data_IF_324638955088
#
_entry.id   IF_324638955088
#
_cell.length_a   1.000
_cell.length_b   1.000
_cell.length_c   1.000
_cell.angle_alpha   90.00
_cell.angle_beta   90.00
_cell.angle_gamma   90.00
#
_symmetry.space_group_name_H-M   'P 1'
#
loop_
_entity.id
_entity.type
_entity.pdbx_description
1 polymer ?
#
# COMPACT_ATOMS: atom_id res chain seq x y z
N UNK A 1 -23.91 20.15 8.26
CA UNK A 1 -23.81 18.69 7.76
C UNK A 1 -23.16 17.60 8.77
N UNK A 2 -23.67 16.77 9.30
CA UNK A 2 -22.79 15.98 10.10
C UNK A 2 -22.83 14.84 9.05
N UNK A 3 -20.99 14.78 9.08
CA UNK A 3 -20.65 14.09 8.12
C UNK A 3 -21.00 12.42 7.88
N UNK A 4 -21.57 11.87 7.35
CA UNK A 4 -21.68 10.44 7.57
C UNK A 4 -20.40 9.48 8.03
N UNK A 5 -20.09 8.65 8.74
CA UNK A 5 -19.12 7.57 9.49
C UNK A 5 -18.22 7.64 8.36
N UNK A 6 -17.29 7.48 7.72
CA UNK A 6 -16.22 6.72 6.72
C UNK A 6 -15.88 5.49 7.82
N UNK A 7 -16.89 4.16 6.91
CA UNK A 7 -16.73 3.37 6.99
C UNK A 7 -15.08 2.83 6.65
N UNK A 8 -14.75 2.58 7.94
CA UNK A 8 -13.23 2.24 7.72
C UNK A 8 -13.10 0.71 7.72
N UNK A 9 -12.54 -0.36 7.08
CA UNK A 9 -12.66 -1.79 6.45
C UNK A 9 -12.12 -2.44 7.89
N UNK A 10 -13.36 -3.07 8.61
CA UNK A 10 -12.86 -4.25 9.74
C UNK A 10 -11.44 -5.60 9.20
N UNK A 11 -11.28 -6.15 10.44
CA UNK A 11 -10.44 -7.30 9.55
C UNK A 11 -10.99 -8.35 8.94
N UNK A 12 -12.27 -8.81 8.98
CA UNK A 12 -12.78 -9.84 8.65
C UNK A 12 -13.04 -9.26 7.07
N UNK A 13 -13.37 -7.81 6.82
CA UNK A 13 -13.41 -7.44 5.08
C UNK A 13 -12.22 -7.57 4.85
N UNK A 14 -11.03 -7.11 5.14
CA UNK A 14 -10.04 -7.31 4.49
C UNK A 14 -9.27 -8.74 4.76
N UNK A 15 -9.71 -9.77 5.00
CA UNK A 15 -8.96 -11.14 5.08
C UNK A 15 -9.33 -11.44 3.80
N UNK A 16 -10.41 -11.29 2.82
CA UNK A 16 -10.75 -12.38 1.76
C UNK A 16 -9.34 -11.43 0.53
N UNK A 17 -9.03 -9.68 0.54
CA UNK A 17 -8.35 -9.24 0.21
C UNK A 17 -6.93 -9.40 0.28
N UNK A 18 -6.24 -10.07 1.56
CA UNK A 18 -5.18 -10.75 2.06
C UNK A 18 -5.30 -12.32 1.52
N UNK A 19 -6.02 -12.60 1.29
CA UNK A 19 -6.32 -13.78 0.89
C UNK A 19 -5.40 -13.76 -0.86
N UNK A 20 -6.27 -12.91 -1.33
CA UNK A 20 -5.78 -13.24 -2.84
C UNK A 20 -4.34 -12.72 -2.93
N UNK A 21 -4.04 -11.36 -2.26
CA UNK A 21 -2.62 -11.30 -2.59
C UNK A 21 -2.14 -12.63 -1.97
N UNK A 22 -2.16 -13.14 -0.93
CA UNK A 22 -0.89 -14.43 -0.71
C UNK A 22 -0.97 -15.19 -1.79
N UNK A 23 -2.49 -15.74 -2.20
CA UNK A 23 -2.67 -16.31 -3.59
C UNK A 23 -2.00 -16.12 -5.02
N UNK A 24 -1.90 -15.14 -5.35
CA UNK A 24 -1.32 -14.72 -6.31
C UNK A 24 0.05 -13.99 -6.11
N UNK A 25 0.63 -13.52 -5.49
CA UNK A 25 1.63 -12.29 -5.34
C UNK A 25 2.87 -13.14 -4.05
N UNK A 26 2.67 -14.02 -3.37
CA UNK A 26 3.72 -14.73 -2.97
C UNK A 26 4.90 -14.99 -3.61
N UNK A 27 6.29 -14.41 -3.47
CA UNK A 27 7.55 -14.54 -3.77
C UNK A 27 7.12 -13.73 -5.10
N UNK A 28 6.78 -13.48 -5.43
CA UNK A 28 6.59 -12.39 -6.68
C UNK A 28 7.23 -11.48 -6.65
N UNK A 29 8.78 -11.86 -7.52
CA UNK A 29 9.32 -10.02 -7.71
C UNK A 29 8.87 -8.59 -8.14
N UNK A 30 8.82 -7.89 -7.73
CA UNK A 30 8.53 -6.47 -7.93
C UNK A 30 9.56 -5.60 -8.40
N UNK A 31 9.56 -4.87 -9.20
CA UNK A 31 10.68 -3.89 -9.42
C UNK A 31 10.58 -2.18 -9.16
N UNK A 32 9.23 -2.57 -8.55
CA UNK A 32 8.54 -0.78 -8.15
C UNK A 32 7.85 -0.80 -7.26
N UNK A 33 7.49 0.14 -6.58
CA UNK A 33 6.57 1.01 -5.53
C UNK A 33 6.19 1.93 -5.64
N UNK A 34 4.78 2.10 -6.10
CA UNK A 34 4.24 3.25 -6.64
C UNK A 34 2.83 3.97 -5.49
N UNK A 35 3.92 5.16 -4.63
CA UNK A 35 2.48 5.68 -3.81
C UNK A 35 1.53 7.14 -5.03
N UNK A 36 0.45 6.53 -5.19
CA UNK A 36 -0.15 7.69 -6.28
C UNK A 36 1.00 7.59 -7.83
N UNK A 37 1.31 8.71 -7.91
CA UNK A 37 2.49 9.18 -9.09
C UNK A 37 3.56 9.36 -8.12
N UNK A 38 4.14 8.65 -7.23
CA UNK A 38 5.32 8.94 -6.69
C UNK A 38 6.32 8.03 -6.59
N UNK A 39 7.30 7.53 -6.98
CA UNK A 39 8.06 6.44 -6.85
C UNK A 39 8.65 6.01 -5.97
N UNK A 40 8.42 5.58 -4.90
CA UNK A 40 9.08 5.00 -3.29
C UNK A 40 10.08 3.69 -3.70
N UNK A 41 9.72 3.01 -4.58
CA UNK A 41 11.11 2.17 -5.21
C UNK A 41 10.99 2.08 -6.62
N UNK A 42 12.04 2.72 -7.20
CA UNK A 42 12.10 2.94 -8.77
C UNK A 42 12.09 1.67 -9.95
N UNK A 43 11.76 1.48 -10.62
CA UNK A 43 12.11 0.04 -11.77
C UNK A 43 13.64 0.22 -11.94
N UNK A 44 13.74 -0.88 -11.78
CA UNK A 44 15.06 -1.42 -12.05
C UNK A 44 16.25 -0.74 -10.79
N UNK A 45 15.70 0.04 -9.53
CA UNK A 45 17.10 0.30 -8.89
C UNK A 45 17.21 -1.13 -7.62
N UNK A 46 15.92 -1.89 -7.43
CA UNK A 46 15.62 -2.92 -6.19
C UNK A 46 14.75 -3.88 -6.86
N UNK A 47 15.04 -4.64 -6.11
CA UNK A 47 13.54 -5.98 -6.59
C UNK A 47 12.92 -6.80 -4.90
N UNK A 48 11.80 -6.35 -5.03
CA UNK A 48 11.24 -6.75 -3.87
C UNK A 48 10.31 -8.12 -4.27
N UNK A 49 10.43 -9.25 -3.50
CA UNK A 49 9.09 -10.15 -3.12
C UNK A 49 8.39 -9.80 -1.82
N UNK A 50 7.24 -10.07 -2.26
CA UNK A 50 6.23 -10.17 -1.04
C UNK A 50 6.20 -11.33 -0.64
N UNK A 51 6.60 -11.43 0.57
CA UNK A 51 6.93 -12.97 1.73
C UNK A 51 5.48 -13.15 2.43
N UNK A 52 5.02 -12.31 2.56
CA UNK A 52 3.92 -12.16 3.93
C UNK A 52 2.38 -11.13 3.42
N UNK A 53 1.61 -11.56 3.92
CA UNK A 53 0.70 -10.42 4.29
C UNK A 53 -0.63 -10.67 5.25
N UNK A 54 -0.45 -9.63 6.03
CA UNK A 54 -1.24 -9.80 7.15
C UNK A 54 -2.66 -8.74 7.04
N UNK A 55 -3.55 -9.24 7.64
CA UNK A 55 -4.24 -8.39 8.28
C UNK A 55 -3.90 -7.57 9.90
N UNK A 56 -4.07 -6.46 9.98
CA UNK A 56 -3.33 -6.06 11.09
C UNK A 56 -4.50 -4.82 11.72
N UNK A 57 -5.09 -5.71 13.32
CA UNK A 57 -6.17 -5.02 13.88
C UNK A 57 -5.31 -3.22 14.31
N UNK A 58 -6.04 -2.12 14.29
CA UNK A 58 -5.84 -1.01 14.92
C UNK A 58 -5.93 -1.34 16.24
N UNK A 59 -4.77 -0.62 16.98
CA UNK A 59 -4.53 -0.79 18.47
C UNK A 59 -5.81 0.34 18.99
N UNK A 60 -5.73 1.25 18.84
CA UNK A 60 -6.72 2.21 19.02
C UNK A 60 -7.93 2.23 18.98
N UNK A 61 -7.92 1.40 17.94
CA UNK A 61 -9.76 0.81 17.47
C UNK A 61 -9.65 -0.12 16.78
N UNK A 62 -10.10 -1.36 17.64
CA UNK A 62 -9.62 -2.96 17.04
C UNK A 62 -10.77 -2.72 15.94
N UNK A 63 -12.18 -2.61 15.81
CA UNK A 63 -13.23 -2.59 14.46
C UNK A 63 -12.50 -2.25 13.40
N UNK A 64 -11.35 -1.20 13.36
CA UNK A 64 -10.66 -1.20 12.06
C UNK A 64 -9.15 -1.90 11.95
N UNK A 65 -8.84 -2.03 10.68
CA UNK A 65 -7.98 -2.91 10.15
C UNK A 65 -6.93 -2.24 9.03
N UNK A 66 -5.69 -2.85 9.12
CA UNK A 66 -4.95 -2.24 7.96
C UNK A 66 -4.43 -3.60 7.08
N UNK A 67 -3.76 -3.58 5.97
CA UNK A 67 -2.76 -4.84 5.65
C UNK A 67 -1.59 -4.15 5.65
N UNK A 68 -0.95 -5.41 5.60
CA UNK A 68 0.98 -5.45 5.96
C UNK A 68 1.41 -6.18 5.42
N UNK A 69 2.05 -6.00 4.93
CA UNK A 69 3.08 -6.73 3.56
C UNK A 69 3.90 -6.59 4.11
N UNK A 70 4.56 -7.89 4.12
CA UNK A 70 6.24 -7.94 4.38
C UNK A 70 6.83 -8.31 2.94
N UNK A 71 7.72 -7.54 2.54
CA UNK A 71 8.37 -7.62 1.63
C UNK A 71 10.45 -7.93 1.67
N UNK A 72 10.77 -9.34 0.72
CA UNK A 72 12.30 -9.10 1.38
C UNK A 72 12.60 -8.70 -0.19
N UNK A 73 13.96 -8.21 0.41
CA UNK A 73 14.64 -8.13 -1.11
C UNK A 73 14.98 -9.18 -1.98
N UNK A 74 15.01 -9.14 -3.06
CA UNK A 74 15.02 -10.09 -4.00
C UNK A 74 16.18 -10.97 -4.00
N UNK A 75 17.11 -10.69 -3.74
CA UNK A 75 18.78 -11.04 -3.38
C UNK A 75 18.37 -12.12 -2.22
N UNK A 76 17.44 -12.15 -1.56
CA UNK A 76 17.30 -12.65 -0.19
C UNK A 76 18.20 -12.27 0.81
N UNK A 77 18.88 -10.60 0.21
CA UNK A 77 20.05 -10.23 1.50
C UNK A 77 18.80 -9.09 2.35
N UNK A 78 19.23 -8.67 3.22
CA UNK A 78 18.88 -7.57 4.19
C UNK A 78 17.44 -7.68 5.08
N UNK A 79 17.20 -6.79 5.90
CA UNK A 79 15.72 -6.86 6.59
C UNK A 79 14.49 -6.58 5.79
N UNK A 80 13.25 -7.70 5.92
CA UNK A 80 12.37 -7.67 5.75
C UNK A 80 11.78 -6.00 5.76
N UNK A 81 11.47 -5.09 4.42
CA UNK A 81 10.48 -4.09 4.64
C UNK A 81 8.99 -4.08 4.84
N UNK A 82 8.31 -3.20 5.68
CA UNK A 82 7.00 -3.52 5.54
C UNK A 82 5.90 -2.42 4.84
N UNK A 83 5.43 -2.71 3.85
CA UNK A 83 4.32 -1.82 3.05
C UNK A 83 2.53 -1.92 4.16
N UNK A 84 2.42 -1.13 4.67
CA UNK A 84 1.58 -0.88 5.14
C UNK A 84 0.24 0.01 4.51
N UNK A 85 -1.01 -0.69 4.64
CA UNK A 85 -2.23 0.00 3.77
C UNK A 85 -3.53 -0.08 4.20
N UNK A 86 -3.77 1.31 4.85
CA UNK A 86 -5.04 1.56 5.42
C UNK A 86 -6.30 1.75 4.36
N UNK A 87 -6.83 0.92 4.68
CA UNK A 87 -8.35 1.60 3.54
C UNK A 87 -8.63 1.22 2.27
N UNK A 88 -7.98 0.22 2.06
CA UNK A 88 -7.29 -0.38 0.65
C UNK A 88 -8.81 -0.67 0.07
N UNK A 89 -8.65 0.45 -1.16
CA UNK A 89 -10.12 0.20 -2.45
C UNK A 89 -9.25 -0.21 -3.89
N UNK A 90 -10.67 -1.10 -4.69
CA UNK A 90 -10.39 -1.70 -5.77
C UNK A 90 -9.08 -1.98 -6.18
N UNK A 91 -8.83 -3.34 -5.60
CA UNK A 91 -7.39 -4.21 -5.97
C UNK A 91 -7.98 -4.89 -7.58
N UNK A 92 -6.78 -4.22 -8.00
CA UNK A 92 -6.81 -5.04 -9.66
C UNK A 92 -5.42 -6.25 -9.39
N UNK A 93 -5.21 -6.87 -9.92
CA UNK A 93 -4.06 -8.14 -10.03
C UNK A 93 -4.11 -8.29 -11.47
N UNK A 94 -3.37 -7.98 -12.03
CA UNK A 94 -2.52 -8.68 -13.88
C UNK A 94 -1.48 -8.62 -14.16
N UNK A 95 -0.99 -9.23 -15.05
CA UNK A 95 0.23 -9.65 -15.40
C UNK A 95 1.41 -8.25 -15.26
N UNK A 96 0.99 -7.38 -15.43
CA UNK A 96 1.97 -5.82 -14.68
C UNK A 96 1.94 -5.73 -13.22
N UNK A 97 1.40 -6.79 -12.22
CA UNK A 97 1.19 -6.51 -11.07
C UNK A 97 0.00 -6.64 -10.12
N UNK A 98 0.43 -6.00 -9.00
CA UNK A 98 -1.06 -5.56 -8.25
C UNK A 98 -1.02 -3.44 -8.17
N UNK A 99 -2.49 -3.47 -8.09
CA UNK A 99 -3.26 -2.14 -7.89
C UNK A 99 -3.94 -1.63 -7.06
N UNK A 100 -4.03 -0.89 -6.32
CA UNK A 100 -5.18 -0.41 -5.41
C UNK A 100 -5.50 0.85 -6.03
N UNK A 101 -6.99 0.97 -6.45
CA UNK A 101 -7.63 2.32 -6.84
C UNK A 101 -7.28 3.44 -5.47
N UNK A 102 -7.53 3.14 -4.65
CA UNK A 102 -7.74 3.89 -3.05
C UNK A 102 -7.07 3.30 -2.15
N UNK A 103 -6.36 3.76 -0.92
CA UNK A 103 -6.06 4.14 -0.12
C UNK A 103 -6.27 5.49 1.01
N UNK A 104 -6.40 5.09 2.13
CA UNK A 104 -6.42 6.25 3.24
C UNK A 104 -5.40 6.40 3.57
N UNK A 105 -4.22 5.96 3.86
CA UNK A 105 -2.96 6.17 3.75
C UNK A 105 -2.10 5.00 3.01
N UNK A 106 -0.57 4.96 3.11
CA UNK A 106 0.31 4.22 2.54
C UNK A 106 1.84 4.34 3.01
N UNK A 107 2.39 3.60 4.29
CA UNK A 107 3.59 3.54 4.53
C UNK A 107 4.41 2.90 4.25
N UNK A 108 6.06 2.80 3.81
CA UNK A 108 6.99 1.70 3.40
C UNK A 108 8.16 2.68 3.55
N UNK A 109 8.75 1.67 4.66
CA UNK A 109 10.34 2.31 5.20
C UNK A 109 9.66 3.68 5.81
N UNK A 110 10.28 5.02 5.38
CA UNK A 110 10.32 6.02 6.38
C UNK A 110 9.64 7.05 4.98
N UNK A 111 9.16 6.34 4.29
CA UNK A 111 7.91 7.02 3.35
C UNK A 111 6.50 7.05 3.74
N UNK A 112 5.48 7.69 3.70
CA UNK A 112 4.30 7.95 4.07
C UNK A 112 3.17 8.69 3.26
N UNK A 113 1.99 8.33 2.46
CA UNK A 113 1.47 8.75 1.91
C UNK A 113 -0.18 8.75 2.15
N UNK A 114 -0.75 9.90 1.72
CA UNK A 114 -2.31 10.16 1.99
C UNK A 114 -2.90 11.30 1.54
N UNK A 115 -4.12 10.62 0.57
CA UNK A 115 -5.24 11.69 0.23
C UNK A 115 -5.32 13.12 0.57
N UNK A 116 -5.67 14.18 0.01
CA UNK A 116 -5.88 15.36 0.25
C UNK A 116 -7.63 15.71 0.29
N UNK A 117 -8.10 15.98 0.97
CA UNK A 117 -9.53 16.45 0.93
C UNK A 117 -9.60 17.39 -0.26
N UNK A 118 -8.71 18.22 -0.53
CA UNK A 118 -9.13 19.08 -1.87
C UNK A 118 -8.98 18.39 -3.09
N UNK A 119 -8.43 16.89 -3.42
CA UNK A 119 -7.82 16.74 -4.08
C UNK A 119 -6.30 16.77 -4.29
N UNK A 120 -5.69 15.55 -4.60
CA UNK A 120 -4.17 15.38 -4.75
C UNK A 120 -3.71 14.61 -3.63
N UNK A 121 -2.40 14.14 -3.61
CA UNK A 121 -2.26 13.42 -2.34
C UNK A 121 -0.97 13.80 -1.53
N UNK A 122 -0.65 13.97 0.04
CA UNK A 122 0.63 14.50 0.76
C UNK A 122 1.00 12.80 0.21
N UNK A 123 2.71 13.68 0.53
CA UNK A 123 4.14 12.27 0.95
C UNK A 123 5.12 12.77 1.62
N UNK A 124 4.99 12.39 2.84
CA UNK A 124 6.85 12.40 3.89
C UNK A 124 7.60 11.32 3.52
N UNK A 125 8.45 12.05 3.15
CA UNK A 125 9.94 11.23 3.13
C UNK A 125 10.72 11.75 4.28
N UNK A 126 11.98 11.27 4.55
CA UNK A 126 12.93 11.37 5.26
C UNK A 126 13.60 13.16 5.07
N UNK A 127 13.55 13.37 4.02
CA UNK A 127 13.77 14.95 3.61
C UNK A 127 13.11 15.64 3.49
N UNK A 128 11.66 15.60 3.73
CA UNK A 128 10.75 16.37 4.30
C UNK A 128 9.16 15.54 3.53
N UNK A 129 8.26 17.16 3.36
CA UNK A 129 6.79 16.80 3.30
C UNK A 129 6.63 17.33 2.06
N UNK A 130 6.01 17.37 0.62
CA UNK A 130 5.44 17.46 -0.50
C UNK A 130 3.89 17.74 -0.40
N UNK A 131 3.16 18.07 -1.57
CA UNK A 131 1.87 18.28 -1.74
C UNK A 131 1.80 18.08 -3.39
N UNK A 132 0.92 16.58 -3.88
CA UNK A 132 1.09 16.62 -5.41
C UNK A 132 -0.59 16.82 -5.82
N UNK A 133 -0.92 17.15 -7.15
CA UNK A 133 -1.78 17.07 -7.43
C UNK A 133 -2.47 15.82 -7.32
N UNK A 134 -3.78 15.26 -7.86
CA UNK A 134 -4.35 14.12 -7.77
C UNK A 134 -4.14 13.65 -9.38
N UNK A 135 -3.53 12.34 -9.38
CA UNK A 135 -3.66 11.42 -10.61
C UNK A 135 -4.51 10.58 -11.30
N UNK A 136 -4.94 10.31 -12.30
CA UNK A 136 -5.56 9.25 -12.90
C UNK A 136 -4.77 7.57 -12.03
N UNK A 137 -5.98 7.24 -11.31
CA UNK A 137 -6.40 5.75 -11.12
C UNK A 137 -5.16 4.80 -10.47
N UNK A 138 -4.72 5.07 -9.25
CA UNK A 138 -3.66 4.27 -8.42
C UNK A 138 -3.35 4.63 -7.20
N UNK A 139 -3.56 4.69 -6.10
CA UNK A 139 -3.11 4.75 -4.77
C UNK A 139 -2.07 4.01 -4.37
N UNK A 140 -1.84 2.69 -5.05
CA UNK A 140 -0.52 1.64 -4.89
C UNK A 140 -0.50 0.95 -6.08
N UNK A 141 0.66 0.83 -6.62
CA UNK A 141 0.96 0.00 -7.74
C UNK A 141 2.42 -0.61 -7.16
N UNK A 142 2.24 -1.79 -7.74
CA UNK A 142 3.61 -2.39 -6.99
C UNK A 142 3.69 -3.10 -8.47
N UNK A 143 4.65 -3.05 -8.84
CA UNK A 143 4.94 -3.46 -10.49
C UNK A 143 6.02 -4.48 -10.76
N UNK A 144 5.90 -5.55 -11.39
CA UNK A 144 6.48 -6.30 -11.92
C UNK A 144 7.78 -6.33 -12.53
#
# INVERSE_FOLDING_TARGET
MKGLPVSHPSAAELAPLAQQIRTHFLRQTFGGIWFWQFAVVRPHDQGHCVVDCQVVPNEADPSRAHLVLSLQHASGQGHAATLAIWDPQGLSIDAQGLRLTGAARLRFGGMEAWPEAQGGYRIRTPQGEGHFPGGEGRALWLQI
#
